data_IF_215869692366
#
_entry.id   IF_215869692366
#
_cell.length_a   1.000
_cell.length_b   1.000
_cell.length_c   1.000
_cell.angle_alpha   90.00
_cell.angle_beta   90.00
_cell.angle_gamma   90.00
#
_symmetry.space_group_name_H-M   'P 1'
#
loop_
_entity.id
_entity.type
_entity.pdbx_description
1 polymer ?
#
# COMPACT_ATOMS: atom_id res chain seq x y z
N UNK A 1 2.18 8.43 -13.88
CA UNK A 1 1.02 7.81 -13.16
C UNK A 1 -0.20 8.88 -13.03
N UNK A 2 -1.41 8.61 -13.28
CA UNK A 2 -1.91 9.55 -12.99
C UNK A 2 -2.71 9.47 -11.37
N UNK A 3 -3.24 10.62 -10.70
CA UNK A 3 -3.33 10.37 -9.72
C UNK A 3 -4.88 10.60 -9.39
N UNK A 4 -5.22 9.65 -8.67
CA UNK A 4 -6.96 10.41 -8.58
C UNK A 4 -6.75 11.33 -7.25
N UNK A 5 -8.09 12.48 -7.15
CA UNK A 5 -8.63 12.76 -5.94
C UNK A 5 -9.10 12.72 -4.66
N UNK A 6 -9.53 11.16 -4.86
CA UNK A 6 -10.19 10.50 -3.96
C UNK A 6 -9.00 9.68 -2.81
N UNK A 7 -7.67 9.66 -3.05
CA UNK A 7 -6.74 9.36 -2.04
C UNK A 7 -5.67 10.27 -1.89
N UNK A 8 -5.11 10.49 -0.86
CA UNK A 8 -3.98 11.71 -1.27
C UNK A 8 -2.65 11.20 -1.45
N UNK A 9 -2.32 11.66 -2.10
CA UNK A 9 -1.29 11.39 -3.48
C UNK A 9 0.04 10.52 -2.93
N UNK A 10 0.58 11.07 -1.62
CA UNK A 10 1.31 10.11 -0.43
C UNK A 10 1.20 8.82 -0.70
N UNK A 11 -0.10 8.66 -0.23
CA UNK A 11 -1.15 7.09 0.01
C UNK A 11 -1.02 6.37 -1.56
N UNK A 12 -1.35 7.11 -2.62
CA UNK A 12 -1.24 6.53 -3.77
C UNK A 12 0.38 6.16 -3.74
N UNK A 13 1.66 7.02 -3.61
CA UNK A 13 2.80 6.53 -3.58
C UNK A 13 3.07 5.35 -3.06
N UNK A 14 2.69 5.51 -1.94
CA UNK A 14 3.09 4.20 -1.26
C UNK A 14 1.64 2.73 -2.15
N UNK A 15 0.74 3.21 -1.95
CA UNK A 15 0.57 1.87 -2.87
C UNK A 15 1.18 1.30 -4.81
N UNK A 16 1.25 2.59 -5.13
CA UNK A 16 2.44 1.86 -6.05
C UNK A 16 4.15 1.42 -5.70
N UNK A 17 4.37 1.96 -4.70
CA UNK A 17 5.63 1.08 -4.19
C UNK A 17 5.69 -0.18 -3.76
N UNK A 18 4.14 -0.34 -2.90
CA UNK A 18 4.29 -1.58 -2.54
C UNK A 18 3.08 -2.81 -3.60
N UNK A 19 3.26 -2.28 -4.69
CA UNK A 19 2.81 -3.20 -6.08
C UNK A 19 3.78 -3.39 -6.44
N UNK A 20 5.01 -2.69 -6.48
CA UNK A 20 5.93 -3.18 -7.38
C UNK A 20 7.21 -4.29 -6.37
N UNK A 21 7.06 -3.53 -5.43
CA UNK A 21 7.49 -5.10 -4.03
C UNK A 21 6.97 -6.23 -4.31
N UNK A 22 5.50 -6.33 -4.01
CA UNK A 22 4.86 -7.32 -4.04
C UNK A 22 4.69 -8.07 -5.71
N UNK A 23 4.81 -7.76 -6.35
CA UNK A 23 5.34 -7.99 -8.12
C UNK A 23 6.35 -8.52 -7.89
N UNK A 24 7.26 -8.53 -7.27
CA UNK A 24 8.89 -9.11 -7.19
C UNK A 24 9.78 -8.10 -8.11
N UNK A 25 9.26 -6.69 -8.75
CA UNK A 25 9.98 -5.87 -9.37
C UNK A 25 11.15 -5.43 -8.56
N UNK A 26 10.50 -4.80 -7.24
CA UNK A 26 11.90 -4.26 -6.09
C UNK A 26 11.99 -5.36 -5.65
N UNK A 27 13.34 -6.30 -5.43
CA UNK A 27 13.13 -7.16 -4.46
C UNK A 27 14.64 -6.65 -3.33
N UNK A 28 13.98 -7.45 -2.20
CA UNK A 28 15.27 -7.32 -1.08
C UNK A 28 16.42 -7.15 -1.33
N UNK A 29 16.88 -6.06 -0.60
CA UNK A 29 18.09 -5.19 -0.83
C UNK A 29 18.56 -4.42 -1.66
N UNK A 30 17.75 -4.21 -2.71
CA UNK A 30 17.28 -3.95 -3.53
C UNK A 30 17.69 -2.00 -3.52
N UNK A 31 18.59 -1.04 -3.92
CA UNK A 31 18.58 0.02 -3.89
C UNK A 31 17.01 0.84 -4.49
N UNK A 32 16.41 1.50 -3.95
CA UNK A 32 15.01 2.25 -4.77
C UNK A 32 15.36 3.89 -5.18
N UNK A 33 14.92 4.19 -6.29
CA UNK A 33 14.82 5.52 -6.61
C UNK A 33 14.77 6.31 -5.48
N UNK A 34 15.95 7.53 -5.38
CA UNK A 34 15.98 8.40 -4.67
C UNK A 34 14.70 9.02 -4.82
N UNK A 35 14.18 9.80 -3.50
CA UNK A 35 12.98 10.69 -3.82
C UNK A 35 12.95 12.03 -4.66
N UNK A 36 14.50 11.90 -4.96
CA UNK A 36 14.49 13.37 -5.91
C UNK A 36 14.15 12.56 -7.18
N UNK A 37 14.76 11.77 -7.82
CA UNK A 37 14.84 11.01 -8.78
C UNK A 37 12.82 10.69 -9.15
N UNK A 38 12.40 10.10 -8.03
CA UNK A 38 10.77 9.85 -7.78
C UNK A 38 10.21 11.35 -8.22
N UNK A 39 10.40 11.93 -7.43
CA UNK A 39 9.79 13.80 -7.28
C UNK A 39 9.89 13.78 -8.67
N UNK A 40 10.80 13.91 -9.73
CA UNK A 40 10.96 14.41 -11.19
C UNK A 40 10.28 13.53 -11.89
N UNK A 41 10.52 11.95 -12.05
CA UNK A 41 9.75 10.94 -12.78
C UNK A 41 8.01 10.97 -12.81
N UNK A 42 7.37 11.29 -11.22
CA UNK A 42 6.07 10.96 -11.18
C UNK A 42 5.74 12.56 -11.30
N UNK A 43 6.47 13.68 -11.27
CA UNK A 43 6.46 15.24 -11.23
C UNK A 43 5.48 15.33 -9.87
N UNK A 44 5.74 15.01 -8.81
CA UNK A 44 5.28 15.27 -7.46
C UNK A 44 5.94 15.90 -6.41
N UNK A 45 5.75 16.98 -5.48
CA UNK A 45 6.29 17.53 -5.04
C UNK A 45 7.47 16.73 -4.04
N UNK A 46 8.60 16.75 -3.52
CA UNK A 46 9.80 16.27 -3.44
C UNK A 46 8.95 15.78 -1.62
N UNK A 47 8.67 16.74 -0.99
CA UNK A 47 8.03 16.09 0.17
C UNK A 47 6.82 15.07 0.34
N UNK A 48 5.95 14.96 -0.78
CA UNK A 48 5.04 13.83 -0.67
C UNK A 48 5.69 12.62 -0.94
N UNK A 49 6.84 12.35 -1.74
CA UNK A 49 7.77 11.29 -1.89
C UNK A 49 8.41 10.97 -0.53
N UNK A 50 9.27 11.59 -0.07
CA UNK A 50 9.32 11.44 1.34
C UNK A 50 8.75 11.09 2.36
N UNK A 51 7.26 11.38 2.03
CA UNK A 51 6.50 11.28 3.35
C UNK A 51 5.91 9.74 2.90
N UNK A 52 5.88 9.36 2.07
CA UNK A 52 5.54 7.87 1.18
C UNK A 52 6.42 6.89 1.36
N UNK A 53 7.98 7.33 1.68
CA UNK A 53 9.20 6.77 2.02
C UNK A 53 9.06 6.87 3.52
N UNK A 54 8.83 7.63 4.25
CA UNK A 54 8.47 7.64 5.59
C UNK A 54 7.62 6.56 5.72
N UNK A 55 6.58 6.37 5.68
CA UNK A 55 5.11 5.60 6.10
C UNK A 55 5.95 3.98 5.26
N UNK A 56 6.88 3.95 4.30
CA UNK A 56 7.40 2.50 4.00
C UNK A 56 8.61 2.30 4.65
N UNK A 57 9.16 3.07 5.42
CA UNK A 57 10.10 2.83 6.47
C UNK A 57 9.79 2.45 8.17
N UNK A 58 8.80 3.60 8.45
CA UNK A 58 7.91 2.92 9.68
C UNK A 58 7.37 1.45 9.67
N UNK A 59 7.09 1.20 8.90
CA UNK A 59 6.64 -0.14 8.26
C UNK A 59 7.23 -1.45 8.00
N UNK A 60 8.86 -1.40 8.31
CA UNK A 60 10.05 -2.21 8.16
C UNK A 60 10.01 -2.38 6.86
N UNK A 61 9.28 -1.99 5.80
CA UNK A 61 9.13 -2.54 4.10
C UNK A 61 10.02 -1.87 3.67
N UNK A 62 10.81 -1.11 4.02
CA UNK A 62 11.84 -0.41 3.33
C UNK A 62 12.84 0.09 4.52
N UNK A 63 14.38 0.04 4.36
CA UNK A 63 15.12 0.39 5.27
C UNK A 63 15.98 2.02 4.75
N UNK A 64 16.59 2.76 5.53
CA UNK A 64 17.65 3.98 5.08
C UNK A 64 18.97 2.97 5.03
N UNK A 65 19.98 3.68 4.50
CA UNK A 65 21.36 3.34 4.79
C UNK A 65 21.94 5.05 4.31
N UNK A 66 22.76 5.89 5.71
CA UNK A 66 23.27 6.56 5.79
C UNK A 66 24.06 7.27 4.25
N UNK A 67 23.52 8.38 3.83
CA UNK A 67 24.55 8.70 2.39
C UNK A 67 24.30 7.56 1.56
N UNK A 68 23.33 6.81 1.27
CA UNK A 68 23.33 6.13 0.55
C UNK A 68 22.14 5.58 -0.09
N UNK A 69 20.77 5.89 0.45
CA UNK A 69 19.41 6.29 -0.09
C UNK A 69 18.76 4.97 0.47
N UNK A 70 17.81 4.39 0.29
CA UNK A 70 17.05 3.40 0.85
C UNK A 70 16.67 2.38 -0.09
N UNK A 71 16.56 1.52 0.74
CA UNK A 71 16.52 -0.07 0.21
C UNK A 71 15.76 -0.75 0.65
N UNK A 72 15.03 -2.03 0.14
CA UNK A 72 13.66 -3.50 -0.19
C UNK A 72 14.83 -3.68 1.33
N UNK A 73 13.40 -4.01 2.52
CA UNK A 73 13.86 -4.72 3.43
C UNK A 73 13.92 -6.08 3.31
N UNK A 74 14.32 -6.83 3.96
CA UNK A 74 13.88 -8.60 3.91
C UNK A 74 12.00 -9.19 4.26
N UNK A 75 11.93 -9.77 3.82
CA UNK A 75 10.63 -9.99 3.58
C UNK A 75 9.53 -9.08 3.49
N UNK A 76 10.43 -7.82 2.80
CA UNK A 76 9.62 -6.58 2.58
C UNK A 76 8.11 -6.89 1.20
N UNK A 77 8.05 -8.05 0.51
CA UNK A 77 6.82 -8.64 -0.12
C UNK A 77 5.36 -9.05 1.20
N UNK A 78 6.25 -9.87 2.32
CA UNK A 78 4.95 -10.61 2.75
C UNK A 78 4.78 -8.40 4.02
N UNK A 79 5.44 -8.05 4.26
CA UNK A 79 5.15 -6.77 4.78
C UNK A 79 4.04 -5.91 3.98
N UNK A 80 4.75 -5.99 3.18
CA UNK A 80 3.45 -4.89 1.76
C UNK A 80 2.29 -5.78 1.83
N UNK A 81 2.13 -6.89 1.41
CA UNK A 81 0.88 -7.37 1.51
C UNK A 81 -0.07 -7.51 2.87
N UNK A 82 0.77 -7.74 3.96
CA UNK A 82 0.02 -7.18 5.07
C UNK A 82 -0.76 -5.61 5.22
N UNK A 83 0.23 -4.87 5.03
CA UNK A 83 0.05 -3.46 4.81
C UNK A 83 -1.18 -3.21 4.38
N UNK A 84 -1.18 -3.69 2.96
CA UNK A 84 -2.26 -3.67 2.10
C UNK A 84 -3.87 -3.90 2.24
N UNK A 85 -3.23 -5.28 2.98
CA UNK A 85 -4.78 -5.62 3.49
C UNK A 85 -5.26 -4.73 4.66
N UNK A 86 -4.88 -4.90 5.89
CA UNK A 86 -4.83 -3.34 6.73
C UNK A 86 -5.43 -2.62 6.58
N UNK A 87 -4.61 -1.67 5.60
CA UNK A 87 -5.34 -0.66 4.81
C UNK A 87 -7.03 -0.19 4.02
N UNK A 88 -6.59 -1.68 3.66
CA UNK A 88 -8.29 -2.11 3.09
C UNK A 88 -8.98 -1.86 3.55
N UNK A 89 -8.94 -3.52 4.90
CA UNK A 89 -10.12 -2.93 5.68
C UNK A 89 -10.09 -1.79 7.09
N UNK A 90 -9.42 -1.37 7.32
CA UNK A 90 -9.15 -0.41 8.68
C UNK A 90 -9.45 1.23 7.71
N UNK A 91 -9.42 0.92 5.95
CA UNK A 91 -10.08 2.36 5.55
C UNK A 91 -10.97 2.58 4.41
N UNK A 92 -11.01 1.03 3.52
CA UNK A 92 -12.07 1.17 2.35
C UNK A 92 -12.99 0.10 2.89
N UNK A 93 -12.67 -0.77 3.69
CA UNK A 93 -14.35 -1.19 3.69
C UNK A 93 -14.51 -0.55 5.24
N UNK A 94 -14.45 -0.38 6.01
CA UNK A 94 -14.79 0.33 7.06
C UNK A 94 -16.06 0.85 7.25
N UNK A 95 -16.58 1.81 6.21
CA UNK A 95 -18.24 2.26 5.95
C UNK A 95 -18.76 1.02 5.77
N UNK A 96 -18.20 0.23 4.79
CA UNK A 96 -19.45 -0.96 4.05
C UNK A 96 -19.44 -1.76 5.37
N UNK A 97 -18.81 -1.79 6.55
CA UNK A 97 -18.47 -2.69 7.50
C UNK A 97 -20.25 -1.92 8.35
N UNK A 98 -19.90 -0.76 8.71
CA UNK A 98 -20.78 0.17 9.19
C UNK A 98 -22.42 -0.27 8.52
N UNK A 99 -22.43 -0.24 7.31
CA UNK A 99 -23.22 -0.16 6.27
C UNK A 99 -24.03 -1.96 6.64
N UNK A 100 -23.07 -2.98 6.23
CA UNK A 100 -23.41 -4.31 6.63
C UNK A 100 -23.90 -4.53 8.36
N UNK A 101 -23.57 -3.93 9.02
CA UNK A 101 -24.13 -3.82 10.44
C UNK A 101 -25.39 -3.52 10.64
N UNK A 102 -25.36 -2.20 9.83
CA UNK A 102 -27.06 -1.74 10.23
C UNK A 102 -28.22 -2.09 9.21
N UNK A 103 -27.36 -3.13 8.53
CA UNK A 103 -28.44 -3.54 7.55
C UNK A 103 -28.63 -5.35 8.64
N UNK A 104 -28.22 -5.18 9.70
CA UNK A 104 -28.21 -6.71 10.03
C UNK A 104 -27.58 -7.95 9.60
N UNK A 105 -26.70 -7.54 8.75
CA UNK A 105 -25.69 -8.79 7.73
C UNK A 105 -24.67 -9.30 8.91
N UNK A 106 -24.55 -10.59 9.32
CA UNK A 106 -23.75 -10.98 10.09
C UNK A 106 -22.84 -11.68 9.60
N UNK A 107 -21.58 -11.74 10.16
CA UNK A 107 -20.36 -12.55 9.78
C UNK A 107 -20.39 -13.51 8.94
N UNK A 108 -21.51 -14.95 9.29
CA UNK A 108 -22.09 -15.95 8.29
C UNK A 108 -22.38 -15.97 7.17
N UNK A 109 -23.59 -14.69 7.21
CA UNK A 109 -24.28 -14.34 6.01
C UNK A 109 -23.19 -13.74 5.01
N UNK A 110 -22.07 -12.77 5.08
CA UNK A 110 -21.27 -11.96 4.61
C UNK A 110 -19.68 -12.92 4.47
N UNK A 111 -19.76 -14.09 4.99
CA UNK A 111 -18.62 -14.82 4.44
C UNK A 111 -18.95 -16.26 3.67
N UNK A 112 -20.85 -16.21 3.36
CA UNK A 112 -21.21 -17.27 2.55
C UNK A 112 -21.76 -16.42 1.42
N UNK A 113 -21.71 -14.93 1.09
CA UNK A 113 -21.84 -14.42 0.28
C UNK A 113 -20.53 -13.74 -0.60
N UNK A 114 -19.78 -13.77 -0.31
CA UNK A 114 -18.25 -13.79 -0.82
C UNK A 114 -17.95 -14.80 -0.96
N UNK A 115 -17.80 -16.13 -0.41
CA UNK A 115 -17.64 -17.84 -1.26
C UNK A 115 -18.41 -17.14 -2.71
N UNK A 116 -19.78 -17.12 -2.65
CA UNK A 116 -20.35 -17.60 -3.94
C UNK A 116 -20.18 -16.34 -4.71
N UNK A 117 -19.31 -15.77 -4.34
CA UNK A 117 -19.15 -14.91 -5.23
C UNK A 117 -17.80 -15.28 -6.08
N UNK A 118 -16.65 -15.55 -5.09
CA UNK A 118 -15.76 -16.43 -5.39
C UNK A 118 -15.84 -17.92 -6.34
N UNK A 119 -16.72 -18.16 -6.51
CA UNK A 119 -16.95 -19.55 -7.24
C UNK A 119 -17.94 -19.21 -8.87
N UNK A 120 -18.01 -17.75 -8.67
CA UNK A 120 -18.84 -17.11 -9.93
C UNK A 120 -17.67 -16.41 -10.83
N UNK A 121 -16.62 -15.80 -10.00
CA UNK A 121 -15.40 -15.52 -11.03
C UNK A 121 -14.17 -16.50 -11.50
#
# INVERSE_FOLDING_TARGET
MEFSVNKPIFKQIVDWCLGRIVAGEWQQGQKLPSARELSVEMAVNLHTILKAYEILERNEIIYSRRGMGFFVADNAAGLADNYLRREFFDNELADTFGRLASMGIGPDELSQAYREYLERK
#
